data_IF_053231329284
#
_entry.id   IF_053231329284
#
_cell.length_a   1.000
_cell.length_b   1.000
_cell.length_c   1.000
_cell.angle_alpha   90.00
_cell.angle_beta   90.00
_cell.angle_gamma   90.00
#
_symmetry.space_group_name_H-M   'P 1'
#
loop_
_entity.id
_entity.type
_entity.pdbx_description
1 polymer ?
#
# COMPACT_ATOMS: atom_id res chain seq x y z
N UNK A 1 -5.64 16.38 -11.73
CA UNK A 1 -4.29 15.73 -10.45
C UNK A 1 -4.32 14.86 -10.31
N UNK A 2 -5.26 13.53 -11.67
CA UNK A 2 -4.72 12.37 -11.52
C UNK A 2 -3.21 11.78 -12.14
N UNK A 3 -3.06 12.27 -12.75
CA UNK A 3 -1.54 11.64 -12.84
C UNK A 3 -0.38 11.52 -12.36
N UNK A 4 -0.62 12.46 -10.73
CA UNK A 4 0.20 12.56 -9.73
C UNK A 4 -0.44 11.47 -8.95
N UNK A 5 -1.41 11.55 -8.64
CA UNK A 5 -2.12 10.85 -7.71
C UNK A 5 -1.10 9.05 -8.08
N UNK A 6 -1.52 9.05 -9.48
CA UNK A 6 -1.18 7.41 -10.11
C UNK A 6 0.45 7.47 -9.99
N UNK A 7 1.43 7.95 -10.04
CA UNK A 7 2.37 8.10 -10.01
C UNK A 7 2.97 7.65 -8.30
N UNK A 8 2.13 9.17 -7.41
CA UNK A 8 2.97 8.55 -6.20
C UNK A 8 2.03 7.20 -5.81
N UNK A 9 0.68 6.87 -6.23
CA UNK A 9 0.85 5.06 -5.84
C UNK A 9 1.57 3.97 -6.42
N UNK A 10 2.04 4.35 -7.78
CA UNK A 10 3.02 3.37 -7.81
C UNK A 10 4.36 3.22 -7.18
N UNK A 11 4.75 4.66 -7.00
CA UNK A 11 5.63 4.65 -5.90
C UNK A 11 5.76 3.95 -4.78
N UNK A 12 4.80 4.18 -4.33
CA UNK A 12 4.06 3.43 -2.98
C UNK A 12 4.55 1.97 -3.10
N UNK A 13 3.51 1.25 -4.22
CA UNK A 13 3.63 0.21 -4.06
C UNK A 13 4.57 -0.48 -4.53
N UNK A 14 5.68 -0.02 -5.47
CA UNK A 14 6.94 -0.04 -5.93
C UNK A 14 8.01 -0.33 -5.33
N UNK A 15 8.03 0.72 -4.18
CA UNK A 15 9.04 0.95 -2.99
C UNK A 15 9.51 -0.39 -1.53
N UNK A 16 8.02 -0.57 -1.52
CA UNK A 16 7.70 -1.31 -0.27
C UNK A 16 7.14 -2.52 -0.46
N UNK A 17 7.80 -3.34 -0.20
CA UNK A 17 7.59 -5.13 -0.82
C UNK A 17 6.42 -5.40 0.02
N UNK A 18 6.43 -4.60 0.99
CA UNK A 18 5.28 -5.09 2.04
C UNK A 18 3.94 -4.68 1.90
N UNK A 19 3.39 -3.74 1.00
CA UNK A 19 2.27 -2.98 0.63
C UNK A 19 1.65 -3.72 -0.80
N UNK A 20 0.75 -4.50 -0.39
CA UNK A 20 -0.30 -5.17 -0.88
C UNK A 20 -1.12 -3.70 -2.06
N UNK A 21 -1.75 -2.90 -0.95
CA UNK A 21 -2.74 -2.12 -1.63
C UNK A 21 -2.59 -0.75 -0.76
N UNK A 22 -2.83 0.58 -1.39
CA UNK A 22 -2.95 1.56 -0.82
C UNK A 22 -4.59 2.64 -1.16
N UNK A 23 -3.96 3.49 -0.35
CA UNK A 23 -5.23 4.49 -0.68
C UNK A 23 -5.14 5.76 -1.27
N UNK A 24 -5.69 6.63 -1.48
CA UNK A 24 -5.15 7.80 -2.14
C UNK A 24 -6.51 8.95 -1.93
N UNK A 25 -6.28 10.24 -2.24
CA UNK A 25 -7.46 11.32 -2.06
C UNK A 25 -6.77 12.55 -3.29
N UNK A 26 -7.63 12.66 -4.50
CA UNK A 26 -7.40 13.77 -5.03
C UNK A 26 -8.53 15.05 -4.93
N UNK A 27 -8.60 16.33 -4.84
CA UNK A 27 -8.86 17.08 -4.34
C UNK A 27 -8.71 18.13 -5.78
N UNK A 28 -9.76 18.69 -6.51
CA UNK A 28 -9.68 19.52 -7.35
C UNK A 28 -10.96 20.69 -7.80
N UNK A 29 -10.20 21.47 -7.08
CA UNK A 29 -11.62 22.86 -6.84
C UNK A 29 -12.62 22.18 -5.74
N UNK A 30 -13.65 21.83 -6.08
CA UNK A 30 -14.96 21.52 -5.76
C UNK A 30 -14.97 20.06 -5.34
N UNK A 31 -14.30 18.89 -6.71
CA UNK A 31 -14.11 17.83 -6.80
C UNK A 31 -13.24 16.61 -6.45
N UNK A 32 -13.88 16.58 -5.82
CA UNK A 32 -12.71 15.22 -4.69
C UNK A 32 -13.24 14.21 -5.18
N UNK A 33 -12.51 12.79 -5.04
CA UNK A 33 -12.63 11.51 -5.24
C UNK A 33 -11.28 10.92 -4.29
N UNK A 34 -11.93 9.63 -3.86
CA UNK A 34 -10.96 8.83 -3.14
C UNK A 34 -10.60 7.39 -4.46
N UNK A 35 -9.27 7.15 -4.00
CA UNK A 35 -8.49 6.12 -4.40
C UNK A 35 -8.31 4.91 -4.03
N UNK A 36 -8.73 4.03 -4.00
CA UNK A 36 -7.91 2.58 -3.86
C UNK A 36 -6.64 1.85 -5.19
N UNK A 37 -5.62 1.77 -4.73
CA UNK A 37 -4.95 1.06 -5.84
C UNK A 37 -4.42 -0.40 -5.19
N UNK A 38 -4.42 -1.34 -6.18
CA UNK A 38 -3.92 -2.62 -5.30
C UNK A 38 -3.26 -3.28 -6.88
N UNK A 39 -2.17 -3.93 -6.61
CA UNK A 39 -1.57 -4.55 -8.06
C UNK A 39 -2.47 -5.37 -9.15
N UNK A 40 -4.11 -5.88 -8.56
CA UNK A 40 -4.60 -6.38 -9.69
C UNK A 40 -6.00 -5.37 -10.38
N UNK A 41 -6.12 -4.42 -9.22
CA UNK A 41 -7.11 -3.24 -9.88
C UNK A 41 -7.26 -1.71 -9.44
N UNK A 42 -7.82 -0.59 -9.56
CA UNK A 42 -7.73 0.55 -9.34
C UNK A 42 -9.35 0.57 -9.45
N UNK A 43 -9.69 1.56 -7.94
CA UNK A 43 -11.30 2.03 -7.98
C UNK A 43 -10.59 3.59 -7.83
N UNK A 44 -12.00 3.96 -8.57
CA UNK A 44 -12.27 5.30 -7.88
C UNK A 44 -13.66 5.50 -7.71
N UNK A 45 -13.74 6.55 -6.64
CA UNK A 45 -15.43 6.80 -6.36
C UNK A 45 -15.85 7.94 -7.52
N UNK A 46 -16.98 8.25 -7.78
CA UNK A 46 -17.95 9.55 -8.36
C UNK A 46 -17.04 10.63 -7.52
N UNK A 47 -16.87 11.43 -8.19
CA UNK A 47 -16.52 13.13 -8.24
C UNK A 47 -18.06 13.56 -6.82
N UNK A 48 -17.45 14.14 -5.69
CA UNK A 48 -18.30 14.70 -4.74
C UNK A 48 -17.55 16.58 -4.00
N UNK A 49 -18.25 16.79 -3.52
CA UNK A 49 -18.10 17.96 -3.10
C UNK A 49 -17.44 18.19 -1.86
N UNK A 50 -16.30 17.93 -0.96
CA UNK A 50 -15.95 18.26 0.21
C UNK A 50 -16.75 19.09 1.16
N UNK A 51 -17.12 20.18 0.42
CA UNK A 51 -16.84 21.59 1.05
C UNK A 51 -18.69 21.00 1.47
N UNK A 52 -19.75 20.30 0.92
CA UNK A 52 -21.34 20.32 1.04
C UNK A 52 -21.00 19.31 1.41
N UNK A 53 -20.84 17.80 1.47
CA UNK A 53 -20.65 16.52 2.14
C UNK A 53 -19.11 16.61 2.76
N UNK A 54 -18.90 16.99 4.03
CA UNK A 54 -17.67 17.21 4.66
C UNK A 54 -17.21 15.74 5.64
N UNK A 55 -18.03 15.54 5.74
CA UNK A 55 -18.68 13.73 6.50
C UNK A 55 -18.05 12.68 5.65
N UNK A 56 -17.74 12.68 4.32
CA UNK A 56 -17.13 11.53 3.45
C UNK A 56 -15.59 11.86 3.89
N UNK A 57 -14.89 13.04 3.59
CA UNK A 57 -14.05 13.29 3.83
C UNK A 57 -12.98 13.00 5.64
N UNK A 58 -14.14 13.36 6.09
CA UNK A 58 -13.95 13.07 7.61
C UNK A 58 -13.58 11.65 8.02
N UNK A 59 -14.75 11.04 7.69
CA UNK A 59 -14.65 9.50 7.55
C UNK A 59 -13.60 8.77 7.21
N UNK A 60 -13.82 9.61 6.11
CA UNK A 60 -12.33 8.30 5.17
C UNK A 60 -11.36 8.86 6.38
N UNK A 61 -10.80 10.17 6.58
CA UNK A 61 -9.67 10.32 7.42
C UNK A 61 -9.59 9.13 8.75
N UNK A 62 -10.57 9.85 9.01
CA UNK A 62 -10.38 8.61 10.69
C UNK A 62 -10.33 7.19 9.97
N UNK A 63 -11.53 6.47 9.52
CA UNK A 63 -11.17 5.45 8.83
C UNK A 63 -9.51 4.63 8.76
N UNK A 64 -8.74 5.20 8.12
CA UNK A 64 -7.56 5.55 7.61
C UNK A 64 -6.56 5.68 9.28
N UNK A 65 -6.82 6.70 9.66
CA UNK A 65 -6.17 7.15 11.13
C UNK A 65 -6.42 5.84 12.12
N UNK A 66 -7.41 5.56 12.19
CA UNK A 66 -7.24 4.36 13.66
C UNK A 66 -7.73 3.28 12.76
N UNK A 67 -7.52 2.30 11.64
CA UNK A 67 -7.18 1.29 10.96
C UNK A 67 -6.28 0.18 12.18
N UNK A 68 -7.08 -0.09 13.15
CA UNK A 68 -6.22 -0.56 14.19
C UNK A 68 -5.17 -2.08 13.51
N UNK A 69 -3.89 -2.19 13.42
CA UNK A 69 -3.14 -3.24 13.99
C UNK A 69 -2.71 -4.33 14.58
N UNK A 70 -3.90 -4.45 15.31
CA UNK A 70 -4.38 -5.24 16.80
C UNK A 70 -3.68 -6.98 16.88
N UNK A 71 -4.01 -7.39 15.44
CA UNK A 71 -4.17 -8.77 15.83
C UNK A 71 -2.98 -9.08 14.71
N UNK A 72 -1.93 -8.77 15.22
CA UNK A 72 -0.64 -9.57 15.04
C UNK A 72 -0.70 -11.21 14.44
N UNK A 73 -1.37 -11.67 14.94
CA UNK A 73 -2.22 -13.21 15.19
C UNK A 73 -3.03 -13.88 14.19
N UNK A 74 -3.46 -12.52 13.75
CA UNK A 74 -4.45 -12.57 12.78
C UNK A 74 -3.86 -11.90 11.73
N UNK A 75 -2.52 -11.93 11.42
CA UNK A 75 -1.94 -10.88 9.79
C UNK A 75 -2.46 -9.39 10.24
N UNK A 76 -1.94 -8.55 10.52
CA UNK A 76 -1.91 -7.07 10.45
C UNK A 76 -2.39 -6.60 8.59
N UNK A 77 -3.34 -6.82 8.07
CA UNK A 77 -3.37 -6.14 6.91
C UNK A 77 -4.12 -4.81 6.63
N UNK A 78 -3.86 -4.39 7.95
CA UNK A 78 -4.37 -2.71 8.01
C UNK A 78 -3.42 -1.67 7.24
N UNK A 79 -4.59 -1.07 6.70
CA UNK A 79 -3.95 -0.49 5.40
C UNK A 79 -3.00 -0.69 4.10
N UNK A 80 -2.72 -2.49 3.92
CA UNK A 80 -2.75 -2.88 2.99
C UNK A 80 -1.17 -3.45 3.16
N UNK A 81 -0.78 -3.42 4.62
CA UNK A 81 0.77 -4.09 4.78
C UNK A 81 0.21 -5.60 4.79
N UNK A 82 1.49 -6.24 4.68
CA UNK A 82 1.82 -7.85 4.49
C UNK A 82 2.25 -7.96 6.22
N UNK A 83 1.41 -8.65 7.21
CA UNK A 83 2.31 -8.78 8.09
C UNK A 83 3.24 -9.82 8.04
N UNK A 84 3.29 -11.04 7.52
CA UNK A 84 4.26 -12.25 6.85
C UNK A 84 5.34 -11.28 6.70
N UNK A 85 5.60 -9.79 6.24
CA UNK A 85 7.00 -9.56 5.60
C UNK A 85 7.34 -8.42 6.90
N UNK A 86 8.01 -7.91 7.23
CA UNK A 86 8.92 -6.89 8.36
C UNK A 86 10.22 -6.40 7.82
N UNK A 87 10.60 -5.12 8.29
CA UNK A 87 12.18 -4.53 7.87
C UNK A 87 12.88 -5.09 8.82
N UNK A 88 13.72 -5.51 8.71
CA UNK A 88 14.82 -6.23 9.89
C UNK A 88 15.95 -4.94 9.38
N UNK A 89 16.51 -4.38 8.50
CA UNK A 89 17.66 -3.54 8.47
C UNK A 89 17.11 -2.38 7.41
N UNK A 90 17.10 -1.40 7.85
CA UNK A 90 17.19 0.23 7.09
C UNK A 90 18.35 0.57 6.50
N UNK A 91 19.79 -0.18 6.69
CA UNK A 91 21.00 0.02 6.05
C UNK A 91 22.40 -1.42 6.07
N UNK A 92 21.86 -2.03 5.09
CA UNK A 92 21.35 -1.72 3.39
C UNK A 92 19.96 -2.07 4.64
N UNK A 93 18.94 -1.95 3.37
CA UNK A 93 17.31 -2.51 3.23
C UNK A 93 17.63 -3.85 3.98
N UNK A 94 16.99 -4.50 4.40
CA UNK A 94 16.53 -5.89 4.54
C UNK A 94 15.41 -5.90 5.15
N UNK A 95 14.49 -7.25 4.47
CA UNK A 95 13.34 -7.97 5.01
C UNK A 95 13.57 -9.18 5.91
N UNK A 96 12.50 -9.31 7.16
CA UNK A 96 12.09 -10.55 6.99
C UNK A 96 10.61 -11.45 6.96
N UNK A 97 10.73 -12.42 6.49
CA UNK A 97 9.57 -13.16 5.77
C UNK A 97 9.21 -14.50 6.75
N UNK A 98 7.98 -14.13 6.95
CA UNK A 98 7.86 -15.78 7.66
C UNK A 98 7.25 -16.64 7.07
N UNK A 99 7.51 -17.88 7.53
CA UNK A 99 7.62 -18.91 6.10
C UNK A 99 6.92 -20.04 7.17
N UNK A 100 6.02 -21.06 7.37
CA UNK A 100 5.83 -21.87 8.32
C UNK A 100 5.99 -21.68 9.56
N UNK A 101 6.16 -20.25 10.33
CA UNK A 101 6.55 -20.45 11.47
C UNK A 101 8.23 -19.90 11.84
N UNK A 102 8.86 -20.30 10.66
CA UNK A 102 10.33 -19.82 10.55
C UNK A 102 10.22 -17.97 10.00
N UNK A 103 11.20 -17.21 10.63
CA UNK A 103 11.56 -16.12 10.04
C UNK A 103 12.80 -16.22 9.29
N UNK A 104 12.93 -15.78 7.74
CA UNK A 104 13.81 -15.60 7.36
C UNK A 104 14.59 -14.45 6.91
N UNK A 105 15.64 -13.85 6.94
CA UNK A 105 16.31 -12.47 6.34
C UNK A 105 16.96 -12.66 5.29
N UNK A 106 16.38 -11.57 4.76
CA UNK A 106 16.89 -11.67 3.17
C UNK A 106 18.25 -10.91 3.39
N UNK A 107 19.09 -11.33 2.02
CA UNK A 107 20.10 -10.99 2.01
C UNK A 107 20.49 -9.73 1.03
N UNK A 108 19.65 -10.46 0.00
CA UNK A 108 19.84 -9.43 -1.57
C UNK A 108 18.52 -9.60 -2.21
N UNK A 109 17.82 -8.55 -3.21
CA UNK A 109 17.05 -8.88 -3.89
C UNK A 109 17.51 -9.90 -5.35
N UNK A 110 16.70 -11.11 -5.90
CA UNK A 110 17.44 -11.47 -6.78
C UNK A 110 16.83 -11.52 -8.13
N UNK A 111 15.56 -10.93 -7.97
CA UNK A 111 14.78 -10.68 -8.80
C UNK A 111 13.13 -9.70 -8.68
N UNK A 112 13.48 -8.37 -9.53
CA UNK A 112 12.13 -7.68 -8.87
C UNK A 112 10.96 -7.40 -10.55
N UNK A 113 11.34 -8.80 -10.82
CA UNK A 113 10.19 -8.56 -12.35
C UNK A 113 8.71 -7.83 -12.03
N UNK A 114 8.33 -6.62 -13.09
CA UNK A 114 7.31 -6.14 -13.08
C UNK A 114 6.96 -4.97 -11.95
N UNK A 115 7.69 -5.47 -10.53
CA UNK A 115 7.98 -4.07 -9.44
C UNK A 115 7.21 -2.92 -9.80
N UNK A 116 7.93 -2.31 -10.83
CA UNK A 116 7.66 -0.73 -11.52
C UNK A 116 6.62 -0.93 -12.19
N UNK A 117 5.77 -1.52 -12.22
CA UNK A 117 4.56 -1.16 -13.24
C UNK A 117 3.35 -1.56 -11.99
N UNK A 118 2.18 0.08 -12.20
CA UNK A 118 1.60 0.24 -11.06
C UNK A 118 0.29 -1.13 -10.81
N UNK A 119 0.33 -1.83 -12.20
CA UNK A 119 -0.77 -3.04 -12.16
C UNK A 119 0.18 -4.35 -12.47
N UNK A 120 0.11 -5.38 -12.31
CA UNK A 120 0.27 -6.61 -12.52
C UNK A 120 1.13 -7.67 -11.40
N UNK A 121 1.59 -8.91 -12.00
CA UNK A 121 2.47 -9.87 -10.18
C UNK A 121 3.18 -8.80 -9.53
N UNK A 122 3.94 -7.97 -10.16
CA UNK A 122 5.56 -7.51 -9.15
C UNK A 122 5.72 -8.32 -8.33
N UNK A 123 6.48 -9.48 -8.83
CA UNK A 123 6.54 -10.71 -8.31
C UNK A 123 7.99 -10.14 -7.53
N UNK A 124 8.64 -10.07 -7.01
CA UNK A 124 9.97 -10.07 -6.06
C UNK A 124 10.22 -11.87 -5.55
N UNK A 125 11.63 -12.03 -5.65
CA UNK A 125 12.48 -13.27 -5.39
C UNK A 125 13.64 -12.99 -4.69
N UNK A 126 14.13 -13.45 -3.42
CA UNK A 126 14.75 -12.86 -2.37
C UNK A 126 15.93 -14.17 -1.96
N UNK A 127 17.05 -13.64 -1.98
CA UNK A 127 18.08 -15.04 -1.18
C UNK A 127 17.90 -14.46 0.31
N UNK A 128 17.56 -15.55 0.91
CA UNK A 128 17.43 -15.67 2.24
C UNK A 128 18.32 -16.78 2.90
#
# INVERSE_FOLDING_TARGET
NSRKILWGANNALRDDPRRNFTFGISIENMSTHFWYFSRSHIMVTDSFDFIKNPEYLVRFILGLSFSHTEDISKGSRALGFDSTVQIYSTNPIRYKFLVQQTWYISTRCLSDFRAGALRGRATRVWEV
#
